data_IF_303206874803
#
_entry.id   IF_303206874803
#
_cell.length_a   1.000
_cell.length_b   1.000
_cell.length_c   1.000
_cell.angle_alpha   90.00
_cell.angle_beta   90.00
_cell.angle_gamma   90.00
#
_symmetry.space_group_name_H-M   'P 1'
#
loop_
_entity.id
_entity.type
_entity.pdbx_description
1 polymer ?
#
# COMPACT_ATOMS: atom_id res chain seq x y z
N UNK A 1 45.75 -75.23 0.78
CA UNK A 1 44.41 -74.49 -0.15
C UNK A 1 43.66 -73.87 0.97
N UNK A 2 43.48 -72.62 0.61
CA UNK A 2 42.43 -71.99 1.75
C UNK A 2 40.85 -71.66 0.70
N UNK A 3 40.40 -72.24 0.91
CA UNK A 3 38.57 -72.08 0.14
C UNK A 3 38.13 -70.90 -0.16
N UNK A 4 38.22 -70.26 -0.70
CA UNK A 4 37.46 -68.53 -0.54
C UNK A 4 35.97 -69.24 0.06
N UNK A 5 35.52 -67.89 1.20
CA UNK A 5 34.09 -68.18 1.63
C UNK A 5 33.57 -66.02 0.90
N UNK A 6 32.85 -66.79 -0.19
CA UNK A 6 32.15 -65.64 -0.30
C UNK A 6 31.06 -65.71 0.76
N UNK A 7 30.97 -63.87 0.90
CA UNK A 7 29.55 -63.98 2.19
C UNK A 7 29.22 -62.77 1.05
N UNK A 8 27.66 -63.14 0.81
CA UNK A 8 26.89 -62.20 -0.12
C UNK A 8 25.98 -61.22 0.92
N UNK A 9 26.36 -60.09 1.15
CA UNK A 9 25.74 -58.70 2.01
C UNK A 9 24.50 -58.79 1.08
N UNK A 10 23.32 -59.12 1.67
CA UNK A 10 22.13 -58.26 0.99
C UNK A 10 21.86 -56.82 0.99
N UNK A 11 21.75 -56.23 0.06
CA UNK A 11 21.27 -55.14 0.71
C UNK A 11 20.39 -54.23 1.59
N UNK A 12 21.03 -53.42 2.23
CA UNK A 12 20.08 -53.02 3.11
C UNK A 12 19.13 -52.34 2.53
N UNK A 13 17.44 -52.96 2.69
CA UNK A 13 16.78 -52.05 1.98
C UNK A 13 15.95 -51.09 2.44
N UNK A 14 16.52 -49.90 1.83
CA UNK A 14 16.48 -48.52 2.22
C UNK A 14 14.60 -48.03 1.06
N UNK A 15 14.17 -49.10 0.41
CA UNK A 15 13.06 -49.03 -0.37
C UNK A 15 11.80 -48.68 0.68
N UNK A 16 11.67 -49.19 2.01
CA UNK A 16 10.76 -48.63 2.45
C UNK A 16 10.88 -47.67 3.41
N UNK A 17 12.16 -46.87 3.41
CA UNK A 17 12.85 -45.92 4.10
C UNK A 17 12.37 -44.73 3.59
N UNK A 18 12.62 -44.09 2.02
CA UNK A 18 12.39 -43.61 0.81
C UNK A 18 10.71 -43.75 1.01
N UNK A 19 10.28 -44.66 0.78
CA UNK A 19 8.92 -44.26 0.42
C UNK A 19 7.84 -43.66 1.61
N UNK A 20 8.14 -43.92 2.70
CA UNK A 20 7.80 -43.28 4.18
C UNK A 20 8.03 -42.00 4.30
N UNK A 21 9.36 -41.88 3.48
CA UNK A 21 9.80 -39.95 3.64
C UNK A 21 8.78 -39.51 2.45
N UNK A 22 8.87 -40.15 1.29
CA UNK A 22 7.62 -39.37 0.24
C UNK A 22 6.18 -39.55 0.42
N UNK A 23 5.88 -40.47 1.08
CA UNK A 23 4.24 -40.57 2.14
C UNK A 23 4.44 -39.30 2.73
N UNK A 24 5.13 -39.19 3.27
CA UNK A 24 5.21 -38.20 4.43
C UNK A 24 5.04 -36.64 4.43
N UNK A 25 6.24 -36.50 2.83
CA UNK A 25 6.18 -35.28 1.71
C UNK A 25 4.38 -35.84 0.87
N UNK A 26 3.99 -36.38 0.45
CA UNK A 26 3.08 -35.75 -0.16
C UNK A 26 1.98 -35.76 0.85
N UNK A 27 1.56 -36.55 2.01
CA UNK A 27 0.73 -35.59 2.85
C UNK A 27 0.82 -34.25 3.55
N UNK A 28 2.57 -33.97 3.69
CA UNK A 28 2.49 -32.39 4.32
C UNK A 28 1.82 -31.94 3.14
N UNK A 29 1.99 -31.52 1.63
CA UNK A 29 1.28 -30.89 0.67
C UNK A 29 -0.11 -30.88 0.22
N UNK A 30 -0.50 -32.14 0.89
CA UNK A 30 -1.94 -32.21 0.55
C UNK A 30 -2.43 -31.69 2.15
N UNK A 31 -2.05 -31.39 2.84
CA UNK A 31 -2.40 -30.78 4.30
C UNK A 31 -2.46 -29.62 4.17
N UNK A 32 -1.46 -29.03 3.36
CA UNK A 32 -0.79 -27.58 3.11
C UNK A 32 -1.44 -27.27 1.92
N UNK A 33 -1.78 -27.53 1.09
CA UNK A 33 -2.72 -27.55 -0.12
C UNK A 33 -4.38 -27.30 0.06
N UNK A 34 -4.88 -28.12 1.40
CA UNK A 34 -5.94 -28.26 1.67
C UNK A 34 -6.43 -26.61 2.28
N UNK A 35 -5.16 -26.37 3.21
CA UNK A 35 -5.27 -25.19 3.77
C UNK A 35 -5.27 -24.50 2.98
N UNK A 36 -4.48 -24.04 2.26
CA UNK A 36 -4.52 -23.27 0.90
C UNK A 36 -5.91 -23.19 0.60
N UNK A 37 -6.53 -24.22 0.23
CA UNK A 37 -8.02 -24.54 -0.51
C UNK A 37 -8.89 -23.90 0.48
N UNK A 38 -8.81 -24.08 2.08
CA UNK A 38 -9.49 -23.48 3.02
C UNK A 38 -9.53 -22.77 3.31
N UNK A 39 -8.38 -22.04 3.34
CA UNK A 39 -8.41 -20.62 3.67
C UNK A 39 -7.85 -19.79 2.73
N UNK A 40 -8.29 -20.29 0.87
CA UNK A 40 -8.80 -19.28 -0.01
C UNK A 40 -10.76 -19.26 0.36
N UNK A 41 -10.44 -18.42 1.70
CA UNK A 41 -11.23 -17.71 2.05
C UNK A 41 -11.59 -17.16 0.64
N UNK A 42 -13.11 -17.24 0.04
CA UNK A 42 -13.53 -16.41 -0.84
C UNK A 42 -13.42 -14.54 -0.92
N UNK A 43 -12.90 -14.06 -1.06
CA UNK A 43 -12.36 -12.59 -1.73
C UNK A 43 -13.70 -12.19 -0.87
N UNK A 44 -14.26 -12.17 0.12
CA UNK A 44 -15.44 -11.03 -0.10
C UNK A 44 -14.39 -9.83 -0.62
N UNK A 45 -14.89 -9.52 -1.41
CA UNK A 45 -14.62 -8.13 -1.99
C UNK A 45 -15.48 -7.40 -1.24
N UNK A 46 -15.14 -6.89 0.26
CA UNK A 46 -15.58 -5.84 0.73
C UNK A 46 -15.85 -4.81 -0.15
N UNK A 47 -16.79 -4.57 -0.84
CA UNK A 47 -16.71 -3.79 -1.80
C UNK A 47 -16.24 -1.79 -1.37
N UNK A 48 -15.32 -2.21 -1.38
CA UNK A 48 -15.00 -0.63 -1.51
C UNK A 48 -15.74 -0.09 -2.35
N UNK A 49 -16.37 0.81 -2.07
CA UNK A 49 -17.55 1.84 -2.83
C UNK A 49 -16.46 2.02 -4.12
N UNK A 50 -17.46 2.96 -5.61
CA UNK A 50 -16.32 2.39 -6.48
C UNK A 50 -15.59 4.07 -6.67
N UNK A 51 -16.16 4.61 -5.81
CA UNK A 51 -15.10 6.17 -5.77
C UNK A 51 -13.90 5.74 -4.77
N UNK A 52 -13.71 4.64 -3.82
CA UNK A 52 -12.93 4.36 -2.93
C UNK A 52 -11.68 3.73 -3.47
N UNK A 53 -10.33 3.22 -3.20
CA UNK A 53 -9.42 2.82 -3.54
C UNK A 53 -8.30 2.14 -2.34
N UNK A 54 -8.10 0.83 -2.49
CA UNK A 54 -7.75 0.53 -1.23
C UNK A 54 -5.91 0.78 -1.29
N UNK A 55 -5.14 1.42 -0.09
CA UNK A 55 -4.26 1.95 -0.23
C UNK A 55 -2.84 1.09 -0.40
N UNK A 56 -3.16 -0.61 0.15
CA UNK A 56 -2.32 -1.35 -0.24
C UNK A 56 -2.73 -2.32 -1.48
N UNK A 57 -3.74 -2.28 -2.31
CA UNK A 57 -3.80 -3.36 -3.64
C UNK A 57 -4.19 -2.43 -4.59
N UNK A 58 -4.62 -1.44 -4.66
CA UNK A 58 -5.16 -0.80 -5.90
C UNK A 58 -4.35 0.56 -6.11
N UNK A 59 -3.23 0.58 -5.19
CA UNK A 59 -2.01 1.39 -5.67
C UNK A 59 -0.85 1.07 -6.83
N UNK A 60 -0.25 1.40 -7.37
CA UNK A 60 0.83 1.12 -7.83
C UNK A 60 2.31 1.97 -7.11
N UNK A 61 3.58 0.97 -7.26
CA UNK A 61 4.23 1.31 -6.58
C UNK A 61 4.59 2.72 -6.19
N UNK A 62 4.59 3.55 -7.42
CA UNK A 62 4.72 4.78 -7.29
C UNK A 62 3.81 5.66 -6.40
N UNK A 63 2.43 5.78 -6.90
CA UNK A 63 1.61 5.96 -5.98
C UNK A 63 1.51 5.49 -4.21
N UNK A 64 1.93 4.05 -4.51
CA UNK A 64 2.00 4.09 -2.41
C UNK A 64 2.82 4.86 -1.88
N UNK A 65 4.33 4.80 -2.62
CA UNK A 65 5.16 5.99 -2.23
C UNK A 65 4.94 7.20 -2.01
N UNK A 66 3.89 8.36 -2.80
CA UNK A 66 3.45 9.49 -2.93
C UNK A 66 2.50 9.30 -1.95
N UNK A 67 1.33 8.32 -1.56
CA UNK A 67 0.69 8.00 -0.56
C UNK A 67 1.27 7.76 1.10
N UNK A 68 2.57 7.33 0.92
CA UNK A 68 3.38 7.03 1.98
C UNK A 68 4.14 8.12 2.73
N UNK A 69 4.86 9.18 1.62
CA UNK A 69 4.99 10.26 1.79
C UNK A 69 4.57 11.36 2.09
N UNK A 70 2.84 11.37 1.92
CA UNK A 70 2.02 12.29 2.32
C UNK A 70 1.58 12.23 3.56
N UNK A 71 1.22 10.58 3.64
CA UNK A 71 0.90 10.63 5.26
C UNK A 71 2.09 10.86 6.65
N UNK A 72 3.28 10.51 6.32
CA UNK A 72 4.44 11.04 7.08
C UNK A 72 4.75 12.89 7.22
N UNK A 73 4.61 13.47 6.30
CA UNK A 73 4.51 14.74 6.02
C UNK A 73 3.35 15.46 6.50
N UNK A 74 2.35 15.36 6.61
CA UNK A 74 1.43 15.53 7.40
C UNK A 74 1.39 15.85 8.64
N UNK A 75 2.07 14.84 9.18
CA UNK A 75 2.02 15.40 10.92
C UNK A 75 3.46 16.69 10.89
N UNK A 76 3.89 16.70 9.90
CA UNK A 76 5.07 17.74 10.45
C UNK A 76 4.24 19.10 9.73
N UNK A 77 3.55 18.90 8.55
CA UNK A 77 2.56 20.26 8.01
C UNK A 77 1.50 20.71 9.46
N UNK A 78 1.13 19.79 10.01
CA UNK A 78 -0.08 20.15 11.25
C UNK A 78 1.00 20.63 12.54
N UNK A 79 2.44 20.13 12.11
CA UNK A 79 3.07 21.09 13.40
C UNK A 79 3.38 22.40 13.01
N UNK A 80 4.18 22.99 11.34
CA UNK A 80 4.18 23.22 11.15
C UNK A 80 3.11 24.55 11.20
N UNK A 81 1.96 24.00 10.97
CA UNK A 81 0.33 25.17 10.89
C UNK A 81 0.38 25.71 12.32
N UNK A 82 0.39 24.75 13.17
CA UNK A 82 0.67 24.91 14.84
C UNK A 82 1.47 26.15 15.32
N UNK A 83 2.54 26.37 15.03
CA UNK A 83 3.40 26.97 15.07
C UNK A 83 3.38 28.75 14.39
N UNK A 84 3.36 28.38 13.21
CA UNK A 84 3.14 29.55 12.55
C UNK A 84 1.37 30.09 12.21
N UNK A 85 0.59 29.27 12.74
CA UNK A 85 -0.71 29.90 13.01
C UNK A 85 -1.46 29.91 11.37
N UNK A 86 -0.60 29.21 9.80
CA UNK A 86 -0.59 29.42 8.79
C UNK A 86 -0.53 27.95 8.21
N UNK A 87 -0.85 27.71 7.42
CA UNK A 87 -1.16 26.47 6.21
C UNK A 87 0.41 26.68 5.69
N UNK A 88 1.79 25.71 5.87
CA UNK A 88 2.95 25.99 5.07
C UNK A 88 2.36 25.64 3.55
N UNK A 89 2.83 26.30 2.06
CA UNK A 89 2.97 26.63 1.21
C UNK A 89 3.77 25.25 0.11
N UNK A 90 3.63 24.59 -0.86
CA UNK A 90 4.25 23.98 -1.16
C UNK A 90 5.72 23.86 -1.47
N UNK A 91 6.09 25.27 -1.61
CA UNK A 91 7.54 25.87 -2.00
C UNK A 91 8.08 25.54 -0.37
N UNK A 92 7.40 26.26 1.00
CA UNK A 92 8.00 25.92 1.95
C UNK A 92 8.49 24.52 2.34
N UNK A 93 7.44 23.44 1.90
CA UNK A 93 7.90 22.27 2.30
C UNK A 93 8.84 21.87 1.20
N UNK A 94 9.21 22.23 0.36
CA UNK A 94 9.78 21.63 -0.74
C UNK A 94 11.39 22.17 -0.23
N UNK A 95 11.39 23.46 0.24
CA UNK A 95 12.43 24.18 0.91
C UNK A 95 13.10 23.22 2.51
N UNK A 96 12.71 22.64 2.84
CA UNK A 96 12.49 22.28 3.77
C UNK A 96 12.76 20.40 3.64
N UNK A 97 12.58 20.43 2.44
CA UNK A 97 12.91 18.94 1.76
C UNK A 97 12.00 17.82 2.38
N UNK A 98 10.84 18.18 2.47
CA UNK A 98 9.60 17.45 2.57
C UNK A 98 9.57 16.65 1.66
N UNK A 99 9.36 15.51 1.24
CA UNK A 99 8.68 14.56 0.19
C UNK A 99 7.53 14.77 0.67
N UNK A 100 6.43 14.65 -0.67
CA UNK A 100 6.62 14.54 -1.74
C UNK A 100 6.66 15.76 -2.75
N UNK A 101 6.92 16.75 -1.57
CA UNK A 101 7.03 18.16 -2.18
C UNK A 101 8.46 18.96 -2.62
N UNK A 102 9.21 18.12 -1.66
CA UNK A 102 10.83 18.12 -2.78
C UNK A 102 11.08 17.98 -3.62
N UNK A 103 12.19 18.74 -4.77
CA UNK A 103 12.15 18.22 -6.06
C UNK A 103 13.63 17.67 -6.04
N UNK A 104 13.05 16.17 -5.28
CA UNK A 104 14.82 15.33 -5.11
C UNK A 104 14.25 13.79 -5.93
N UNK A 105 15.21 13.25 -6.32
CA UNK A 105 15.48 12.15 -7.57
C UNK A 105 13.87 11.14 -6.87
N UNK A 106 13.82 10.66 -5.84
CA UNK A 106 12.38 10.32 -5.54
C UNK A 106 11.36 10.72 -5.93
N UNK A 107 10.90 11.95 -6.18
CA UNK A 107 10.11 12.83 -6.79
C UNK A 107 9.90 12.83 -7.99
N UNK A 108 11.27 12.80 -8.79
CA UNK A 108 10.92 12.76 -10.08
C UNK A 108 10.33 11.49 -10.85
N UNK A 109 11.19 10.51 -9.69
CA UNK A 109 10.63 8.82 -10.43
C UNK A 109 8.97 8.36 -9.81
N UNK A 110 8.51 9.00 -8.97
CA UNK A 110 7.31 9.23 -8.84
C UNK A 110 6.38 9.64 -9.72
N UNK A 111 6.69 10.33 -10.61
CA UNK A 111 5.87 11.47 -11.52
C UNK A 111 5.97 12.55 -11.67
N UNK A 112 6.73 13.08 -10.89
CA UNK A 112 7.08 14.65 -10.56
C UNK A 112 6.42 16.02 -10.43
N UNK A 113 5.42 15.32 -9.22
CA UNK A 113 4.20 16.32 -8.85
C UNK A 113 4.44 17.92 -8.98
N UNK A 114 3.41 18.88 -9.36
CA UNK A 114 3.52 19.94 -9.52
C UNK A 114 2.28 20.22 -8.69
N UNK A 115 3.08 20.80 -7.06
CA UNK A 115 2.06 21.03 -5.89
C UNK A 115 1.91 22.07 -5.94
N UNK A 116 0.63 22.79 -5.35
CA UNK A 116 -0.15 23.31 -5.33
C UNK A 116 -0.96 23.60 -3.97
N UNK A 117 -0.94 24.82 -3.35
CA UNK A 117 -2.15 24.87 -2.26
C UNK A 117 -3.21 25.46 -2.43
N UNK A 118 -4.23 24.92 -2.65
CA UNK A 118 -5.87 25.18 -2.64
C UNK A 118 -6.70 25.83 -1.32
N UNK A 119 -7.45 26.79 -1.38
CA UNK A 119 -8.09 27.51 -0.53
C UNK A 119 -7.48 27.46 1.07
N UNK A 120 -6.02 27.19 0.84
CA UNK A 120 -5.81 26.93 2.26
C UNK A 120 -5.85 25.95 3.17
N UNK A 121 -6.80 24.88 2.38
CA UNK A 121 -7.50 23.80 3.40
C UNK A 121 -7.02 22.95 2.52
N UNK A 122 -6.27 22.31 1.15
CA UNK A 122 -5.94 21.28 0.38
C UNK A 122 -4.45 21.24 -0.38
N UNK A 123 -4.02 20.25 -0.37
CA UNK A 123 -2.52 20.36 -1.50
C UNK A 123 -3.04 19.40 -2.96
N UNK A 124 -2.95 19.92 -4.10
CA UNK A 124 -2.86 19.63 -4.96
C UNK A 124 -1.42 19.19 -6.23
N UNK A 125 -1.50 17.60 -6.22
CA UNK A 125 -0.40 18.03 -6.57
C UNK A 125 -0.69 17.11 -8.42
N UNK A 126 -0.39 17.82 -9.19
CA UNK A 126 -0.89 17.29 -10.69
C UNK A 126 0.49 16.37 -11.24
N UNK A 127 0.23 15.36 -11.45
CA UNK A 127 1.07 14.50 -11.99
C UNK A 127 1.90 14.86 -13.35
N UNK A 128 3.13 15.00 -13.67
CA UNK A 128 3.32 15.37 -14.56
C UNK A 128 3.65 14.22 -15.85
N UNK A 129 3.93 12.77 -15.26
CA UNK A 129 4.19 11.88 -15.75
C UNK A 129 2.95 10.84 -15.01
N UNK A 130 1.70 10.67 -16.09
CA UNK A 130 0.39 10.56 -15.91
C UNK A 130 0.43 8.90 -15.86
N UNK A 131 1.33 8.24 -16.74
CA UNK A 131 1.90 6.46 -16.92
C UNK A 131 2.28 6.25 -15.61
N UNK A 132 2.71 7.24 -14.83
CA UNK A 132 3.65 7.08 -13.54
C UNK A 132 3.19 6.74 -12.41
N UNK A 133 2.22 7.48 -11.98
CA UNK A 133 1.13 8.30 -11.30
C UNK A 133 0.54 9.13 -11.71
N UNK A 134 -0.98 8.63 -10.87
CA UNK A 134 -2.04 9.62 -10.98
C UNK A 134 -1.48 11.03 -10.25
N UNK A 135 -2.72 11.93 -10.35
CA UNK A 135 -2.74 13.32 -9.55
C UNK A 135 -3.31 12.87 -8.41
N UNK A 136 -2.54 13.67 -7.44
CA UNK A 136 -3.39 13.59 -5.89
C UNK A 136 -3.61 14.48 -5.20
N UNK A 137 -4.82 14.50 -4.26
CA UNK A 137 -5.20 15.42 -3.32
C UNK A 137 -5.30 15.05 -1.88
N UNK A 138 -4.84 15.94 -1.52
CA UNK A 138 -4.69 15.47 0.62
C UNK A 138 -5.55 16.92 0.67
N UNK A 139 -6.58 16.56 1.38
CA UNK A 139 -7.77 17.75 2.39
C UNK A 139 -7.20 17.46 3.27
N UNK A 140 -6.83 18.31 4.44
CA UNK A 140 -6.40 18.63 5.39
C UNK A 140 -8.25 18.69 6.18
N UNK A 141 -8.02 17.82 7.41
CA UNK A 141 -9.38 17.84 7.78
C UNK A 141 -9.47 19.40 9.01
N UNK A 142 -10.57 19.35 9.47
CA UNK A 142 -10.67 20.08 10.68
C UNK A 142 -10.28 19.06 12.16
N UNK A 143 -9.46 19.76 12.76
CA UNK A 143 -8.80 19.12 14.10
C UNK A 143 -9.13 17.64 14.72
N UNK A 144 -8.37 16.56 14.19
CA UNK A 144 -9.09 15.12 14.69
C UNK A 144 -9.43 14.35 14.01
N UNK A 145 -9.60 14.65 12.37
CA UNK A 145 -9.86 13.62 11.21
C UNK A 145 -8.78 13.53 10.92
N UNK A 146 -8.92 11.98 10.21
CA UNK A 146 -7.83 11.38 9.71
C UNK A 146 -7.71 12.92 8.53
N UNK A 147 -6.69 13.06 7.75
CA UNK A 147 -6.72 13.13 5.88
C UNK A 147 -7.44 12.69 5.03
N UNK A 148 -7.79 13.36 4.02
CA UNK A 148 -8.41 12.48 3.29
C UNK A 148 -7.55 12.92 2.10
N UNK A 149 -6.91 11.58 1.45
CA UNK A 149 -6.56 11.63 0.31
C UNK A 149 -7.02 10.68 -0.66
N UNK A 150 -7.04 11.69 -2.03
CA UNK A 150 -7.85 11.35 -3.20
C UNK A 150 -6.82 11.15 -4.47
N UNK A 151 -6.90 10.09 -5.32
CA UNK A 151 -6.14 10.37 -6.31
C UNK A 151 -7.06 10.04 -7.47
N UNK A 152 -6.56 10.44 -8.59
CA UNK A 152 -7.39 10.80 -10.21
C UNK A 152 -6.22 10.31 -11.43
N UNK A 153 -6.06 9.38 -11.58
CA UNK A 153 -5.73 8.99 -12.90
C UNK A 153 -5.99 9.36 -14.55
N UNK A 154 -6.79 10.53 -14.55
CA UNK A 154 -6.83 11.15 -15.46
C UNK A 154 -5.64 12.16 -16.61
N UNK A 155 -5.25 11.49 -17.75
CA UNK A 155 -4.16 12.55 -18.12
C UNK A 155 -4.31 13.88 -18.26
N UNK A 156 -4.77 14.47 -18.00
CA UNK A 156 -5.59 15.96 -18.39
C UNK A 156 -6.37 16.30 -17.23
N UNK A 157 -6.00 16.87 -16.08
CA UNK A 157 -6.48 17.26 -14.69
C UNK A 157 -6.54 18.77 -14.97
N UNK A 158 -7.85 19.17 -14.20
CA UNK A 158 -7.71 20.69 -13.73
C UNK A 158 -7.88 20.62 -12.44
N UNK A 159 -6.80 21.61 -11.49
CA UNK A 159 -7.43 21.89 -9.93
C UNK A 159 -8.98 21.89 -9.42
N UNK A 160 -9.08 20.72 -8.83
CA UNK A 160 -10.71 21.09 -8.45
C UNK A 160 -11.08 22.26 -7.48
N UNK A 161 -11.97 23.37 -7.91
CA UNK A 161 -12.64 24.24 -7.55
C UNK A 161 -13.37 23.72 -6.39
N UNK A 162 -14.20 22.87 -6.25
CA UNK A 162 -15.29 22.41 -4.93
C UNK A 162 -14.37 20.84 -4.50
N UNK A 163 -13.85 21.43 -3.25
CA UNK A 163 -13.29 20.22 -2.48
C UNK A 163 -14.23 19.11 -1.89
N UNK A 164 -15.47 19.24 -2.11
CA UNK A 164 -16.56 18.59 -1.86
C UNK A 164 -16.65 17.09 -2.13
N UNK A 165 -16.80 15.76 -1.35
CA UNK A 165 -16.68 14.45 -1.91
C UNK A 165 -17.88 14.38 -3.18
N UNK A 166 -19.24 14.89 -2.94
CA UNK A 166 -19.97 14.75 -4.25
C UNK A 166 -18.90 15.63 -5.49
N UNK A 167 -18.68 16.77 -5.23
CA UNK A 167 -17.82 17.05 -6.58
C UNK A 167 -16.74 16.47 -7.19
N UNK A 168 -15.55 15.83 -5.88
CA UNK A 168 -14.43 15.00 -5.95
C UNK A 168 -14.93 13.46 -6.97
N UNK A 169 -16.06 12.98 -6.59
CA UNK A 169 -16.30 11.56 -7.00
C UNK A 169 -16.89 12.12 -8.27
N UNK A 170 -18.16 13.31 -8.60
CA UNK A 170 -18.73 13.15 -10.23
C UNK A 170 -17.24 13.42 -11.06
N UNK A 171 -15.87 14.19 -10.48
CA UNK A 171 -15.00 14.51 -11.38
C UNK A 171 -13.93 13.14 -11.78
N UNK A 172 -14.68 11.95 -10.80
CA UNK A 172 -13.64 10.54 -11.38
C UNK A 172 -12.37 10.68 -10.18
N UNK A 173 -12.26 11.64 -8.98
CA UNK A 173 -11.22 11.24 -8.13
C UNK A 173 -12.03 10.15 -7.21
N UNK A 174 -10.98 9.02 -6.44
CA UNK A 174 -11.81 7.93 -6.00
C UNK A 174 -10.39 8.35 -4.50
N UNK A 175 -11.00 8.05 -3.76
CA UNK A 175 -10.57 8.07 -1.68
C UNK A 175 -9.74 6.98 -1.63
N UNK A 176 -8.36 7.42 -1.66
CA UNK A 176 -7.57 6.27 -0.91
C UNK A 176 -8.16 5.97 0.90
N UNK A 177 -8.47 4.92 1.05
CA UNK A 177 -8.71 4.32 2.14
C UNK A 177 -7.73 3.11 2.69
N UNK A 178 -6.93 3.53 3.72
CA UNK A 178 -6.02 2.50 4.70
C UNK A 178 -6.97 1.78 5.51
N UNK A 179 -7.33 0.78 4.78
CA UNK A 179 -7.99 -0.63 5.36
C UNK A 179 -7.02 -1.46 6.06
N UNK A 180 -7.69 -1.02 7.75
CA UNK A 180 -6.85 -2.08 8.92
C UNK A 180 -7.41 -2.92 9.03
N UNK A 181 -7.02 -4.25 8.66
CA UNK A 181 -7.64 -5.42 8.80
C UNK A 181 -7.98 -5.62 10.03
N UNK A 182 -9.03 -5.47 11.27
CA UNK A 182 -8.98 -5.73 12.69
C UNK A 182 -8.98 -7.04 13.12
N UNK A 183 -7.36 -7.43 12.43
CA UNK A 183 -6.47 -8.34 12.72
C UNK A 183 -5.55 -8.50 14.08
N UNK A 184 -6.30 -8.88 15.33
CA UNK A 184 -5.64 -9.37 16.50
C UNK A 184 -5.02 -8.58 17.46
N UNK A 185 -5.17 -7.44 18.48
CA UNK A 185 -5.20 -7.30 19.42
C UNK A 185 -5.54 -6.17 19.78
N UNK A 186 -6.63 -6.42 21.01
CA UNK A 186 -7.15 -5.91 22.04
C UNK A 186 -8.17 -6.71 22.70
N UNK A 187 -7.80 -8.10 23.35
CA UNK A 187 -8.98 -8.53 24.60
C UNK A 187 -8.80 -7.36 25.73
N UNK A 188 -9.61 -6.65 25.45
CA UNK A 188 -9.53 -5.66 26.80
C UNK A 188 -9.85 -6.41 27.87
N UNK A 189 -9.35 -7.06 29.01
CA UNK A 189 -9.99 -7.95 29.82
C UNK A 189 -9.98 -6.67 31.46
N UNK A 190 -10.99 -6.45 31.54
CA UNK A 190 -11.42 -6.06 32.53
C UNK A 190 -11.07 -6.77 33.82
#
# INVERSE_FOLDING_TARGET
MSTPTTQVVRPAGAGHETLYVLLLCLMILAVAGSVVLWRGESHEVSSVSSHQLDARRDLSPSEQGIYADLRVTLDEIQLLRQEQQTLPTPEVLAEEGFAPFARDASAVSRGGHAWQLLDAKAYFGQSQAPTVAGSFLMRLAAANDAPDIWLNRASTLTAPADLSDAALESAGWQQIVAQFDAGVTRQHRH
#
